data_IF_741488905197
#
_entry.id   IF_741488905197
#
_cell.length_a   1.000
_cell.length_b   1.000
_cell.length_c   1.000
_cell.angle_alpha   90.00
_cell.angle_beta   90.00
_cell.angle_gamma   90.00
#
_symmetry.space_group_name_H-M   'P 1'
#
loop_
_entity.id
_entity.type
_entity.pdbx_description
1 polymer ?
#
# COMPACT_ATOMS: atom_id res chain seq x y z
N UNK A 1 2.90 1.07 -0.20
CA UNK A 1 2.26 0.56 1.35
C UNK A 1 1.41 -0.66 1.37
N UNK A 2 1.35 -1.20 2.36
CA UNK A 2 0.47 -2.12 2.88
C UNK A 2 -0.23 -1.79 3.69
N UNK A 3 -1.77 -2.31 3.87
CA UNK A 3 -3.09 -2.30 4.37
C UNK A 3 -3.10 -3.32 5.11
N UNK A 4 -3.19 -3.55 6.31
CA UNK A 4 -4.34 -4.98 6.95
C UNK A 4 -5.49 -4.42 6.76
N UNK A 5 -6.06 -5.69 6.13
CA UNK A 5 -7.52 -5.95 6.22
C UNK A 5 -7.82 -6.54 7.16
N UNK A 6 -8.31 -6.26 8.71
CA UNK A 6 -8.40 -7.58 9.81
C UNK A 6 -9.51 -8.17 9.47
N UNK A 7 -8.99 -9.15 9.67
CA UNK A 7 -10.77 -10.32 10.13
C UNK A 7 -10.95 -10.94 11.53
N UNK A 8 -11.73 -10.85 11.83
CA UNK A 8 -11.67 -10.64 13.85
C UNK A 8 -11.37 -12.32 13.88
N UNK A 9 -10.87 -13.45 13.30
CA UNK A 9 -10.02 -14.66 13.98
C UNK A 9 -9.07 -15.03 12.69
N UNK A 10 -9.31 -14.44 11.42
CA UNK A 10 -8.08 -14.82 10.65
C UNK A 10 -6.69 -13.78 10.29
N UNK A 11 -5.92 -14.19 10.60
CA UNK A 11 -4.73 -12.87 10.78
C UNK A 11 -5.34 -11.97 9.05
N UNK A 12 -4.75 -10.65 9.45
CA UNK A 12 -5.30 -9.55 8.03
C UNK A 12 -4.60 -9.93 7.61
N UNK A 13 -5.45 -9.59 6.29
CA UNK A 13 -4.76 -10.10 4.93
C UNK A 13 -4.43 -8.70 4.39
N UNK A 14 -2.94 -8.70 4.18
CA UNK A 14 -1.79 -7.90 3.94
C UNK A 14 -1.92 -7.67 2.13
N UNK A 15 -2.27 -6.21 1.86
CA UNK A 15 -2.48 -5.88 0.67
C UNK A 15 -1.51 -5.21 -0.30
N UNK A 16 -1.01 -4.94 -1.03
CA UNK A 16 0.10 -3.77 -1.85
C UNK A 16 -0.49 -3.30 -3.15
N UNK A 17 -0.04 -1.79 -3.01
CA UNK A 17 -0.09 -1.06 -4.83
C UNK A 17 0.67 0.04 -4.35
N UNK A 18 0.93 0.60 -5.50
CA UNK A 18 1.72 1.84 -6.17
C UNK A 18 0.94 2.67 -6.71
N UNK A 19 0.99 3.97 -6.43
CA UNK A 19 0.10 5.39 -7.36
C UNK A 19 1.35 6.00 -7.51
N UNK A 20 1.57 6.61 -8.74
CA UNK A 20 2.45 7.51 -9.09
C UNK A 20 1.76 8.87 -10.15
N UNK A 21 2.49 9.81 -10.46
CA UNK A 21 2.21 10.59 -12.09
C UNK A 21 3.08 10.13 -12.82
N UNK A 22 3.02 10.08 -13.86
CA UNK A 22 3.81 9.37 -15.46
C UNK A 22 4.30 11.11 -15.81
N UNK A 23 5.19 10.68 -16.69
CA UNK A 23 6.07 11.96 -17.11
C UNK A 23 5.37 12.64 -17.71
N UNK A 24 3.96 12.54 -18.09
CA UNK A 24 2.91 13.88 -18.61
C UNK A 24 1.87 14.33 -17.56
N UNK A 25 1.95 13.93 -15.96
CA UNK A 25 1.44 14.40 -15.05
C UNK A 25 -0.06 13.35 -15.12
N UNK A 26 -0.03 12.23 -15.42
CA UNK A 26 -1.23 11.57 -15.44
C UNK A 26 -0.95 10.38 -13.96
N UNK A 27 -2.32 10.25 -13.02
CA UNK A 27 -2.02 9.50 -12.42
C UNK A 27 -2.18 8.13 -12.90
N UNK A 28 -1.29 7.14 -12.25
CA UNK A 28 -1.42 6.23 -12.46
C UNK A 28 -1.31 5.09 -11.35
N UNK A 29 -1.35 3.95 -11.27
CA UNK A 29 -1.62 2.89 -10.46
C UNK A 29 -1.19 1.18 -10.73
N UNK A 30 -0.45 0.40 -9.71
CA UNK A 30 -0.14 -0.93 -10.04
C UNK A 30 -1.36 -1.63 -9.87
N UNK A 31 -1.30 -2.32 -9.96
CA UNK A 31 -2.43 -3.69 -9.46
C UNK A 31 -2.52 -3.53 -8.69
N UNK A 32 -3.76 -4.25 -7.67
CA UNK A 32 -3.76 -4.60 -5.95
C UNK A 32 -3.00 -6.01 -6.08
N UNK A 33 -1.84 -6.25 -5.23
CA UNK A 33 -1.03 -7.33 -4.80
C UNK A 33 -2.04 -8.08 -3.86
N UNK A 34 -2.53 -9.06 -3.70
CA UNK A 34 -2.58 -9.54 -2.38
C UNK A 34 -1.62 -10.39 -1.89
N UNK A 35 -1.34 -9.99 -1.09
CA UNK A 35 0.50 -10.38 -0.22
C UNK A 35 0.28 -11.80 0.13
N UNK A 36 1.45 -12.82 0.00
CA UNK A 36 1.64 -14.11 0.30
C UNK A 36 1.86 -14.17 1.44
N UNK A 37 0.94 -15.13 2.13
CA UNK A 37 1.78 -15.75 3.50
C UNK A 37 3.19 -16.37 3.01
N UNK A 38 4.23 -15.93 4.24
CA UNK A 38 5.21 -16.93 4.75
C UNK A 38 4.73 -17.76 5.70
N UNK A 39 4.64 -19.28 5.07
CA UNK A 39 4.40 -20.36 6.27
C UNK A 39 5.91 -20.91 6.67
N UNK A 40 6.86 -20.22 6.28
CA UNK A 40 7.95 -20.80 7.23
C UNK A 40 8.63 -19.68 7.96
N UNK A 41 7.86 -18.81 8.02
CA UNK A 41 8.14 -17.76 8.82
C UNK A 41 7.81 -17.70 9.87
N UNK A 42 8.34 -17.45 11.63
CA UNK A 42 7.99 -17.62 12.70
C UNK A 42 6.23 -17.20 12.75
N UNK A 43 5.71 -17.65 13.21
CA UNK A 43 4.05 -17.71 13.37
C UNK A 43 3.11 -17.65 11.89
N UNK A 44 4.10 -17.88 10.84
CA UNK A 44 3.16 -18.66 9.50
C UNK A 44 2.47 -16.82 9.05
N UNK A 45 3.40 -15.86 9.30
CA UNK A 45 2.94 -14.54 8.81
C UNK A 45 3.19 -13.91 7.35
N UNK A 46 3.42 -12.48 7.28
CA UNK A 46 4.22 -11.88 6.71
C UNK A 46 5.79 -11.63 6.55
N UNK A 47 6.53 -11.79 5.78
CA UNK A 47 8.06 -12.21 6.20
C UNK A 47 8.51 -10.64 4.81
N UNK A 48 9.88 -10.57 5.39
CA UNK A 48 10.60 -9.96 4.10
C UNK A 48 10.50 -10.35 2.79
N UNK A 49 10.92 -12.05 2.36
CA UNK A 49 10.32 -12.31 1.20
C UNK A 49 9.14 -12.14 0.68
N UNK A 50 7.96 -12.39 1.69
CA UNK A 50 6.59 -12.19 1.01
C UNK A 50 6.85 -10.43 0.69
N UNK A 51 7.27 -9.48 1.39
CA UNK A 51 7.50 -7.62 0.77
C UNK A 51 8.35 -8.09 -0.50
N UNK A 52 9.51 -9.14 -0.65
CA UNK A 52 10.12 -8.46 -1.78
C UNK A 52 9.27 -9.09 -3.05
N UNK A 53 8.75 -10.33 -2.48
CA UNK A 53 7.88 -11.05 -3.93
C UNK A 53 7.26 -10.20 -4.39
N UNK A 54 6.14 -9.08 -3.48
CA UNK A 54 5.32 -8.31 -3.69
C UNK A 54 6.28 -7.14 -3.98
N UNK A 55 7.24 -6.46 -4.14
CA UNK A 55 7.68 -5.67 -4.83
C UNK A 55 8.03 -5.90 -6.14
N UNK A 56 8.69 -7.12 -6.52
CA UNK A 56 8.92 -7.93 -8.02
C UNK A 56 7.77 -7.69 -8.88
N UNK A 57 5.84 -8.29 -8.60
CA UNK A 57 5.25 -7.92 -8.98
C UNK A 57 4.30 -6.52 -9.15
N UNK A 58 4.50 -5.98 -8.21
CA UNK A 58 3.54 -4.55 -7.86
C UNK A 58 4.57 -3.11 -8.37
N UNK A 59 5.85 -3.27 -8.66
CA UNK A 59 6.41 -1.89 -8.46
C UNK A 59 7.78 -2.55 -9.48
N UNK A 60 8.44 -3.65 -9.59
CA UNK A 60 9.29 -3.36 -10.31
C UNK A 60 8.70 -3.42 -12.11
N UNK A 61 7.27 -3.67 -12.80
CA UNK A 61 6.83 -2.98 -13.58
C UNK A 61 7.17 -1.97 -14.29
N UNK A 62 6.76 -1.15 -13.39
CA UNK A 62 6.07 0.31 -13.30
C UNK A 62 7.35 1.13 -12.70
N UNK A 63 8.71 0.73 -12.26
CA UNK A 63 9.48 1.31 -11.50
C UNK A 63 10.47 2.06 -13.07
N UNK A 64 10.34 3.52 -12.51
CA UNK A 64 11.42 4.36 -13.33
C UNK A 64 12.34 5.12 -12.53
N UNK A 65 13.95 4.68 -13.18
CA UNK A 65 15.00 5.01 -12.35
C UNK A 65 14.83 6.72 -11.18
N UNK A 66 14.25 7.66 -12.78
CA UNK A 66 13.64 8.89 -12.50
C UNK A 66 12.80 9.15 -11.32
N UNK A 67 12.07 8.17 -10.96
CA UNK A 67 11.16 8.38 -9.36
C UNK A 67 11.78 7.71 -8.14
N UNK A 68 11.10 8.92 -7.29
CA UNK A 68 11.47 8.50 -5.87
C UNK A 68 10.12 7.47 -5.22
N UNK A 69 10.80 6.70 -4.45
CA UNK A 69 9.96 5.53 -3.97
C UNK A 69 9.93 5.95 -2.88
N UNK A 70 8.86 5.73 -2.45
CA UNK A 70 8.18 5.80 -0.87
C UNK A 70 7.63 4.95 -0.37
N UNK A 71 7.73 4.31 0.82
CA UNK A 71 7.91 3.65 1.87
C UNK A 71 7.32 4.05 2.82
N UNK A 72 6.76 3.76 4.00
CA UNK A 72 6.94 3.73 5.53
C UNK A 72 7.87 2.81 6.07
N UNK A 73 8.25 2.62 7.46
CA UNK A 73 8.92 2.14 8.25
C UNK A 73 8.83 0.73 8.73
N UNK A 74 7.99 0.14 8.09
CA UNK A 74 7.30 -1.56 8.81
C UNK A 74 8.54 -2.05 8.86
N UNK A 75 9.09 -3.02 9.59
CA UNK A 75 9.63 -3.95 9.84
C UNK A 75 10.10 -4.77 8.55
N UNK A 76 9.43 -5.69 8.19
CA UNK A 76 9.74 -5.74 6.72
C UNK A 76 10.22 -5.37 6.23
N UNK A 77 9.88 -3.81 5.55
CA UNK A 77 10.21 -2.39 4.66
C UNK A 77 11.79 -2.49 4.93
N UNK A 78 12.05 -2.20 6.58
CA UNK A 78 13.60 -1.61 6.65
C UNK A 78 14.61 -2.52 7.13
N UNK A 79 13.98 -4.07 7.08
CA UNK A 79 15.04 -4.60 7.29
C UNK A 79 16.13 -5.19 5.92
N UNK A 80 17.22 -5.59 6.89
CA UNK A 80 18.54 -5.76 5.83
C UNK A 80 18.30 -5.83 4.49
N UNK A 81 17.35 -7.64 4.53
CA UNK A 81 17.46 -8.16 3.26
C UNK A 81 16.86 -6.93 2.29
N UNK A 82 15.91 -6.29 3.02
CA UNK A 82 14.94 -5.72 1.87
C UNK A 82 15.55 -4.44 1.43
N UNK A 83 16.46 -4.22 2.20
CA UNK A 83 17.14 -2.95 1.30
C UNK A 83 18.53 -3.15 0.69
N UNK A 84 18.89 -4.59 0.74
CA UNK A 84 19.69 -4.98 -0.18
C UNK A 84 19.17 -5.19 -1.47
N UNK A 85 17.95 -6.06 -1.53
CA UNK A 85 17.12 -6.36 -2.80
C UNK A 85 17.06 -5.02 -3.04
N UNK A 86 16.09 -4.01 -3.24
CA UNK A 86 15.67 -2.09 -3.21
C UNK A 86 17.41 -2.10 -4.15
N UNK A 87 18.86 -1.64 -2.94
CA UNK A 87 19.66 -1.58 -3.65
C UNK A 87 20.11 -2.15 -5.03
N UNK A 88 20.06 -3.58 -4.81
CA UNK A 88 20.31 -4.03 -6.36
C UNK A 88 19.37 -3.99 -7.60
N UNK A 89 18.06 -2.85 -7.20
CA UNK A 89 17.52 -2.78 -8.35
C UNK A 89 17.51 -1.22 -8.81
N UNK A 90 18.46 -0.68 -7.87
CA UNK A 90 18.75 0.80 -8.11
C UNK A 90 17.83 1.22 -7.44
N UNK A 91 17.05 1.29 -6.37
CA UNK A 91 15.38 1.64 -6.08
C UNK A 91 16.15 2.70 -4.36
N UNK A 92 16.34 3.20 -4.48
CA UNK A 92 16.50 4.35 -3.25
C UNK A 92 15.11 4.73 -2.57
N UNK A 93 14.57 4.13 -1.60
CA UNK A 93 14.02 4.86 -1.18
C UNK A 93 14.16 6.05 -0.22
N UNK A 94 13.26 6.85 -0.29
CA UNK A 94 13.21 8.40 0.16
C UNK A 94 13.25 8.23 1.84
N UNK A 95 13.67 8.40 2.41
CA UNK A 95 13.88 8.89 4.39
C UNK A 95 12.43 9.34 4.64
N UNK A 96 11.71 8.43 5.21
CA UNK A 96 10.27 8.70 5.99
C UNK A 96 10.34 9.30 7.39
N UNK A 97 9.20 9.94 7.92
CA UNK A 97 9.78 10.26 9.58
C UNK A 97 8.53 9.15 10.28
N UNK A 98 8.54 8.13 10.77
CA UNK A 98 7.99 7.24 12.10
C UNK A 98 7.02 7.81 12.05
N UNK A 99 5.72 6.87 12.12
CA UNK A 99 4.50 7.45 12.33
C UNK A 99 3.27 8.74 11.83
N UNK A 100 3.76 8.56 10.68
CA UNK A 100 3.37 9.58 9.48
C UNK A 100 2.41 9.28 8.96
N UNK A 101 1.40 8.72 9.17
CA UNK A 101 0.11 7.69 7.99
C UNK A 101 -0.42 8.91 7.21
N UNK A 102 -0.69 10.73 7.81
CA UNK A 102 -0.95 11.87 7.29
C UNK A 102 -0.09 12.29 6.18
N UNK A 103 0.96 12.03 6.24
CA UNK A 103 1.80 12.62 4.99
C UNK A 103 1.82 11.47 3.62
N UNK A 104 1.28 10.43 4.34
CA UNK A 104 1.13 9.50 2.83
C UNK A 104 -0.34 9.18 2.29
N UNK A 105 -0.33 9.77 0.63
CA UNK A 105 -1.70 9.77 -0.11
C UNK A 105 -2.07 8.53 -0.04
N UNK A 106 -1.44 7.43 0.04
CA UNK A 106 -1.84 5.47 0.10
C UNK A 106 -3.13 5.14 1.15
N UNK A 107 -2.78 5.80 2.12
CA UNK A 107 -3.85 5.81 3.32
C UNK A 107 -5.15 6.26 2.68
N UNK A 108 -5.46 7.13 2.20
CA UNK A 108 -6.85 7.90 2.00
C UNK A 108 -6.88 6.66 0.96
N UNK A 109 -6.28 6.26 -0.17
CA UNK A 109 -6.93 5.36 -1.17
C UNK A 109 -7.75 3.98 -0.19
N UNK A 110 -6.48 3.17 0.56
CA UNK A 110 -6.72 2.21 2.00
C UNK A 110 -8.42 2.47 2.39
N UNK A 111 -8.80 3.80 2.36
CA UNK A 111 -9.67 4.12 3.35
C UNK A 111 -11.09 3.97 2.42
N UNK A 112 -10.75 4.42 1.48
CA UNK A 112 -11.80 4.34 0.30
C UNK A 112 -11.80 2.94 -0.90
N UNK A 113 -10.75 2.16 -0.49
CA UNK A 113 -10.79 0.60 -0.74
C UNK A 113 -11.91 0.04 0.07
N UNK A 114 -11.59 0.46 1.58
CA UNK A 114 -12.66 -0.12 2.76
C UNK A 114 -14.18 0.04 2.45
N UNK A 115 -14.05 1.44 2.53
CA UNK A 115 -15.64 1.98 1.65
C UNK A 115 -16.32 1.22 0.72
N UNK A 116 -15.32 1.06 -0.51
CA UNK A 116 -15.99 0.51 -1.52
C UNK A 116 -16.27 -0.91 -1.14
N UNK A 117 -15.14 -1.60 -0.60
CA UNK A 117 -15.87 -3.24 -0.37
C UNK A 117 -16.95 -2.78 0.64
N UNK A 118 -16.94 -2.06 1.68
CA UNK A 118 -18.45 -2.08 2.55
C UNK A 118 -19.58 -1.85 1.86
N UNK A 119 -19.69 -1.20 0.60
CA UNK A 119 -20.88 -0.86 -0.34
C UNK A 119 -21.26 -1.75 -1.16
N UNK A 120 -20.38 -1.72 -1.87
CA UNK A 120 -20.76 -2.94 -2.89
C UNK A 120 -20.51 -4.68 -2.28
N UNK A 121 -19.52 -5.23 -1.54
CA UNK A 121 -19.35 -6.14 -1.46
C UNK A 121 -20.37 -6.36 0.05
N UNK A 122 -20.96 -6.02 0.46
CA UNK A 122 -21.69 -6.08 2.06
C UNK A 122 -21.50 -7.46 2.61
N UNK A 123 -21.37 -8.87 1.98
CA UNK A 123 -21.35 -10.01 2.52
C UNK A 123 -19.83 -10.23 3.11
N UNK A 124 -18.97 -9.83 2.88
CA UNK A 124 -17.91 -9.63 3.41
C UNK A 124 -17.29 -8.34 4.65
N UNK A 125 -18.05 -7.93 4.98
CA UNK A 125 -18.17 -7.07 5.98
C UNK A 125 -17.96 -7.75 7.25
N UNK A 126 -18.38 -8.74 7.59
CA UNK A 126 -17.91 -9.14 8.73
C UNK A 126 -16.47 -10.14 9.00
N UNK A 127 -15.60 -9.65 7.85
CA UNK A 127 -13.85 -10.49 7.71
C UNK A 127 -14.36 -11.78 8.11
N UNK A 128 -15.17 -12.84 8.39
CA UNK A 128 -15.17 -13.81 8.13
C UNK A 128 -15.30 -14.64 6.58
N UNK A 129 -13.95 -14.76 6.09
CA UNK A 129 -14.30 -15.33 4.56
C UNK A 129 -14.03 -16.42 4.18
N UNK A 130 -14.76 -17.40 4.26
CA UNK A 130 -14.68 -19.02 4.47
C UNK A 130 -13.54 -19.32 2.59
N UNK A 131 -13.11 -20.30 3.12
CA UNK A 131 -12.01 -20.58 1.78
C UNK A 131 -12.48 -20.55 0.74
N UNK A 132 -13.89 -21.13 0.38
CA UNK A 132 -14.65 -21.46 -1.01
C UNK A 132 -14.64 -19.86 -1.29
N UNK A 133 -14.81 -19.03 -0.52
CA UNK A 133 -15.05 -17.30 -0.84
C UNK A 133 -14.00 -16.18 -1.34
N UNK A 134 -13.14 -16.86 -0.55
CA UNK A 134 -11.62 -16.73 -0.69
C UNK A 134 -11.59 -15.86 -2.42
N UNK A 135 -11.20 -16.25 -2.86
CA UNK A 135 -11.31 -16.22 -4.48
C UNK A 135 -11.97 -14.83 -4.74
N UNK A 136 -12.96 -14.74 -4.49
CA UNK A 136 -14.05 -13.72 -4.73
C UNK A 136 -14.01 -12.85 -4.08
N UNK A 137 -13.49 -12.80 -2.94
CA UNK A 137 -12.66 -11.74 -1.94
C UNK A 137 -11.41 -10.66 -2.52
N UNK A 138 -10.84 -12.03 -2.89
CA UNK A 138 -9.80 -11.08 -3.77
C UNK A 138 -9.58 -10.37 -5.11
N UNK A 139 -10.91 -11.29 -5.92
CA UNK A 139 -10.94 -10.25 -6.78
C UNK A 139 -11.77 -8.61 -6.37
N UNK A 140 -12.86 -8.91 -5.55
CA UNK A 140 -13.65 -7.73 -5.13
C UNK A 140 -12.74 -6.79 -4.55
N UNK A 141 -11.77 -7.07 -3.88
CA UNK A 141 -10.70 -6.15 -3.65
C UNK A 141 -9.87 -5.63 -4.69
N UNK A 142 -9.71 -6.36 -5.59
CA UNK A 142 -8.98 -5.62 -6.85
C UNK A 142 -10.03 -4.84 -7.71
N UNK A 143 -11.09 -4.96 -7.69
CA UNK A 143 -12.32 -4.88 -8.48
C UNK A 143 -12.49 -3.21 -7.88
N UNK A 144 -12.92 -3.13 -6.54
CA UNK A 144 -12.57 -2.03 -6.08
C UNK A 144 -11.54 -0.94 -5.96
N UNK A 145 -10.49 -1.33 -5.69
CA UNK A 145 -9.25 -1.15 -6.55
C UNK A 145 -9.13 -0.47 -7.50
N UNK A 146 -9.52 -1.13 -8.56
CA UNK A 146 -9.29 -0.37 -10.15
C UNK A 146 -10.44 0.58 -10.03
N UNK A 147 -11.31 0.46 -9.26
CA UNK A 147 -12.61 1.51 -9.72
C UNK A 147 -12.43 3.13 -8.72
N UNK A 148 -11.29 2.82 -8.19
CA UNK A 148 -10.53 4.15 -7.18
C UNK A 148 -10.81 5.58 -8.78
N UNK A 149 -11.25 6.50 -8.46
CA UNK A 149 -11.14 7.28 -9.37
C UNK A 149 -9.69 7.62 -9.55
N UNK A 150 -9.33 7.97 -11.01
CA UNK A 150 -8.23 8.69 -10.86
C UNK A 150 -7.80 9.88 -10.71
N UNK A 151 -8.91 10.61 -10.98
CA UNK A 151 -8.37 12.17 -10.29
C UNK A 151 -8.33 12.10 -8.87
N UNK A 152 -9.34 11.30 -8.14
CA UNK A 152 -8.94 11.49 -6.56
C UNK A 152 -7.25 11.07 -6.27
N UNK A 153 -6.75 9.87 -7.20
CA UNK A 153 -5.25 9.72 -7.27
C UNK A 153 -3.83 10.57 -7.47
N UNK A 154 -4.84 11.58 -8.52
CA UNK A 154 -3.77 12.76 -8.75
C UNK A 154 -3.81 13.76 -7.59
N UNK A 155 -5.13 14.09 -7.13
CA UNK A 155 -5.56 14.92 -5.78
C UNK A 155 -4.65 14.69 -4.82
N UNK A 156 -4.54 13.42 -4.74
CA UNK A 156 -3.85 13.34 -3.18
C UNK A 156 -2.19 13.12 -3.84
N UNK A 157 -1.79 12.77 -4.57
CA UNK A 157 -0.35 12.75 -5.02
C UNK A 157 -0.04 14.89 -5.08
N UNK A 158 -0.70 15.41 -5.68
CA UNK A 158 -0.65 16.76 -5.53
C UNK A 158 -0.86 17.63 -4.32
N UNK A 159 -1.31 17.07 -3.37
CA UNK A 159 -1.55 17.21 -2.06
C UNK A 159 -0.18 17.76 -1.13
N UNK A 160 0.73 16.28 -1.52
CA UNK A 160 1.87 16.25 -0.77
C UNK A 160 2.98 17.69 -0.21
N UNK A 161 2.26 19.17 -1.46
CA UNK A 161 3.49 20.27 -1.22
C UNK A 161 3.04 20.64 0.38
N UNK A 162 1.31 20.66 0.38
CA UNK A 162 0.50 21.12 1.19
C UNK A 162 0.31 20.26 2.68
N UNK A 163 0.42 18.93 2.78
CA UNK A 163 0.83 18.15 3.65
C UNK A 163 2.15 18.33 4.16
N UNK A 164 3.21 18.06 3.46
CA UNK A 164 4.45 18.89 4.22
C UNK A 164 4.90 19.80 4.50
N UNK A 165 3.85 20.90 3.99
CA UNK A 165 3.79 22.24 4.86
C UNK A 165 3.19 22.64 5.88
N UNK A 166 2.48 21.65 5.95
CA UNK A 166 1.29 21.42 7.18
C UNK A 166 1.90 20.59 8.64
N UNK A 167 2.55 19.77 7.95
CA UNK A 167 3.83 18.70 9.37
C UNK A 167 4.65 19.73 9.61
N UNK A 168 5.06 20.66 8.66
CA UNK A 168 6.74 21.63 9.31
C UNK A 168 5.95 22.36 10.29
N UNK A 169 5.06 22.94 9.66
CA UNK A 169 3.65 24.53 10.47
C UNK A 169 3.71 23.16 12.27
N UNK A 170 3.27 22.11 12.09
CA UNK A 170 3.28 21.64 13.37
C UNK A 170 4.26 21.11 14.15
N UNK A 171 5.37 21.60 13.67
CA UNK A 171 6.84 20.43 14.12
C UNK A 171 6.74 19.74 14.14
N UNK A 172 6.10 18.30 13.05
CA UNK A 172 5.79 17.29 13.38
C UNK A 172 4.95 16.11 14.13
N UNK A 173 4.32 17.09 14.53
CA UNK A 173 2.90 16.84 14.85
C UNK A 173 2.01 16.40 14.19
N UNK A 174 0.50 15.49 14.36
CA UNK A 174 -0.03 14.96 13.65
C UNK A 174 -0.81 16.44 12.62
N UNK A 175 -1.37 16.16 11.63
CA UNK A 175 -1.62 17.14 11.23
C UNK A 175 -3.17 16.77 10.46
N UNK A 176 -4.04 17.70 9.50
CA UNK A 176 -5.20 17.72 9.36
C UNK A 176 -5.75 16.69 8.43
N UNK A 177 -4.96 16.19 7.77
CA UNK A 177 -4.75 15.17 6.69
C UNK A 177 -4.43 13.54 6.88
#
# INVERSE_FOLDING_TARGET
MISEISTSRKPAQMVWASVWLDERGRPRRSKLIIMQRDFNAPKGGYSTQSYIETLKQGLLPHWRRSQLFMQDNARIHTSRAARAWLTSKHITPIQWPPYSPDLNPIEHLWWHLKKRMHKFYPQYNNYRVAEEEWEGFCEALKECWRRIPSSLIKHLIMSMPRRMAACRKAHGWQTKY
#
